data_IF_702349184512
#
_entry.id   IF_702349184512
#
_cell.length_a   1.000
_cell.length_b   1.000
_cell.length_c   1.000
_cell.angle_alpha   90.00
_cell.angle_beta   90.00
_cell.angle_gamma   90.00
#
_symmetry.space_group_name_H-M   'P 1'
#
loop_
_entity.id
_entity.type
_entity.pdbx_description
1 polymer ?
#
# COMPACT_ATOMS: atom_id res chain seq x y z
N UNK A 1 32.91 15.29 27.90
CA UNK A 1 32.37 16.13 26.70
C UNK A 1 32.24 15.27 25.00
N UNK A 2 33.08 14.60 24.58
CA UNK A 2 33.12 13.71 23.39
C UNK A 2 32.54 12.40 23.56
N UNK A 3 32.52 11.93 24.90
CA UNK A 3 31.71 10.61 24.67
C UNK A 3 29.92 10.91 24.39
N UNK A 4 29.71 11.88 25.04
CA UNK A 4 28.18 12.09 25.19
C UNK A 4 27.87 13.00 23.94
N UNK A 5 29.00 13.14 22.51
CA UNK A 5 28.55 13.69 21.11
C UNK A 5 28.95 11.94 20.63
N UNK A 6 28.88 11.71 20.94
CA UNK A 6 29.25 10.00 20.10
C UNK A 6 28.15 9.48 20.49
N UNK A 7 27.79 9.66 21.35
CA UNK A 7 26.03 8.58 22.12
C UNK A 7 25.02 9.43 21.33
N UNK A 8 24.80 10.73 21.11
CA UNK A 8 24.06 11.50 20.63
C UNK A 8 24.27 11.30 19.34
N UNK A 9 25.46 11.26 18.53
CA UNK A 9 25.55 10.95 16.81
C UNK A 9 24.89 9.37 16.54
N UNK A 10 25.43 8.37 17.64
CA UNK A 10 24.92 6.95 17.64
C UNK A 10 23.26 7.32 17.52
N UNK A 11 22.42 7.47 18.45
CA UNK A 11 21.24 7.95 18.33
C UNK A 11 20.72 8.22 17.52
N UNK A 12 20.86 9.44 16.83
CA UNK A 12 20.60 10.42 15.59
C UNK A 12 20.54 9.44 14.38
N UNK A 13 22.07 8.68 14.22
CA UNK A 13 22.12 7.64 12.89
C UNK A 13 20.93 6.75 13.03
N UNK A 14 20.70 6.04 13.88
CA UNK A 14 19.47 5.00 14.68
C UNK A 14 18.27 5.06 14.56
N UNK A 15 18.13 6.51 14.80
CA UNK A 15 16.65 7.13 14.28
C UNK A 15 16.84 7.50 12.90
N UNK A 16 17.57 7.72 12.44
CA UNK A 16 17.56 8.00 10.70
C UNK A 16 17.14 6.46 9.85
N UNK A 17 18.28 5.68 10.45
CA UNK A 17 17.66 4.16 10.18
C UNK A 17 16.05 3.56 10.05
N UNK A 18 15.85 3.65 11.23
CA UNK A 18 14.89 3.44 11.61
C UNK A 18 13.35 4.20 10.72
N UNK A 19 13.76 5.50 10.54
CA UNK A 19 12.92 6.26 9.68
C UNK A 19 12.44 5.85 8.23
N UNK A 20 14.00 5.57 7.89
CA UNK A 20 14.06 4.86 6.31
C UNK A 20 13.56 3.56 6.02
N UNK A 21 13.65 2.59 6.93
CA UNK A 21 13.29 1.25 7.09
C UNK A 21 11.79 1.38 7.22
N UNK A 22 11.42 2.45 8.10
CA UNK A 22 9.66 2.75 8.35
C UNK A 22 8.88 2.99 7.03
N UNK A 23 9.66 4.19 6.25
CA UNK A 23 9.63 4.45 5.00
C UNK A 23 9.37 3.42 3.95
N UNK A 24 10.17 2.36 3.75
CA UNK A 24 10.85 1.17 2.64
C UNK A 24 9.04 0.13 3.12
N UNK A 25 8.90 0.11 4.29
CA UNK A 25 7.76 -0.15 4.83
C UNK A 25 6.16 -0.13 3.89
N UNK A 26 6.33 1.03 4.60
CA UNK A 26 4.66 1.97 3.38
C UNK A 26 4.93 1.88 1.86
N UNK A 27 5.97 2.37 1.81
CA UNK A 27 5.77 1.82 0.18
C UNK A 27 6.01 0.29 -0.60
N UNK A 28 6.26 -0.62 0.61
CA UNK A 28 5.61 -2.04 -0.03
C UNK A 28 3.87 -1.82 -0.29
N UNK A 29 3.62 -2.73 -1.43
CA UNK A 29 2.05 -2.77 -0.98
C UNK A 29 1.82 -4.35 -0.06
N UNK A 30 0.51 -4.17 0.61
CA UNK A 30 -0.04 -4.84 1.45
C UNK A 30 0.22 -6.17 1.00
N UNK A 31 0.21 -6.53 -0.54
CA UNK A 31 0.01 -7.86 -0.90
C UNK A 31 0.95 -8.09 -2.52
N UNK A 32 1.59 -9.06 -2.78
CA UNK A 32 2.32 -8.95 -4.36
C UNK A 32 1.18 -8.66 -5.18
N UNK A 33 1.88 -7.87 -6.84
CA UNK A 33 1.02 -7.50 -7.51
C UNK A 33 0.22 -8.67 -8.38
N UNK A 34 0.99 -9.54 -8.44
CA UNK A 34 0.05 -10.99 -9.10
C UNK A 34 -1.21 -11.13 -7.96
N UNK A 35 -1.37 -11.21 -6.96
CA UNK A 35 -2.14 -11.22 -6.06
C UNK A 35 -3.08 -10.54 -6.26
N UNK A 36 -3.05 -8.82 -6.23
CA UNK A 36 -3.87 -7.67 -6.48
C UNK A 36 -4.86 -8.26 -7.77
N UNK A 37 -4.24 -8.70 -8.95
CA UNK A 37 -5.54 -9.24 -10.36
C UNK A 37 -6.02 -10.04 -9.78
N UNK A 38 -5.30 -11.67 -8.93
CA UNK A 38 -6.34 -12.87 -8.82
C UNK A 38 -7.78 -11.78 -7.86
N UNK A 39 -7.18 -10.76 -7.17
CA UNK A 39 -8.25 -10.50 -6.23
C UNK A 39 -9.46 -9.32 -7.15
N UNK A 40 -9.06 -8.97 -8.63
CA UNK A 40 -9.85 -8.74 -9.11
C UNK A 40 -10.62 -9.73 -10.08
N UNK A 41 -9.95 -10.70 -10.30
CA UNK A 41 -10.74 -11.94 -10.66
C UNK A 41 -12.12 -12.25 -9.93
N UNK A 42 -11.59 -12.71 -8.98
CA UNK A 42 -12.20 -13.24 -7.70
C UNK A 42 -13.65 -12.61 -7.52
N UNK A 43 -13.57 -11.31 -7.44
CA UNK A 43 -14.80 -9.98 -7.31
C UNK A 43 -15.31 -9.83 -8.73
N UNK A 44 -15.24 -10.60 -9.74
CA UNK A 44 -15.66 -10.27 -11.36
C UNK A 44 -15.61 -9.02 -11.87
N UNK A 45 -14.48 -8.59 -11.83
CA UNK A 45 -13.99 -7.31 -12.17
C UNK A 45 -14.12 -7.42 -14.09
N UNK A 46 -14.81 -6.92 -14.50
CA UNK A 46 -14.84 -6.84 -16.33
C UNK A 46 -13.37 -6.67 -17.11
N UNK A 47 -13.00 -7.69 -17.98
CA UNK A 47 -12.08 -7.21 -18.52
C UNK A 47 -11.33 -6.01 -19.01
N UNK A 48 -12.40 -5.30 -19.39
CA UNK A 48 -12.49 -3.74 -19.80
C UNK A 48 -11.75 -3.01 -18.61
N UNK A 49 -12.61 -2.98 -17.71
CA UNK A 49 -12.22 -2.08 -16.41
C UNK A 49 -11.00 -3.03 -15.52
N UNK A 50 -10.87 -4.54 -15.55
CA UNK A 50 -9.46 -4.69 -15.03
C UNK A 50 -8.13 -4.39 -14.93
N UNK A 51 -7.83 -3.84 -16.47
CA UNK A 51 -6.53 -2.78 -16.21
C UNK A 51 -6.56 -1.79 -15.57
N UNK A 52 -7.78 -0.70 -15.30
CA UNK A 52 -7.82 0.21 -15.12
C UNK A 52 -7.90 0.15 -13.50
N UNK A 53 -8.32 -0.94 -13.02
CA UNK A 53 -8.92 -0.79 -11.26
C UNK A 53 -7.65 -1.80 -10.89
N UNK A 54 -6.64 -2.33 -11.60
CA UNK A 54 -5.46 -3.01 -11.11
C UNK A 54 -4.52 -1.73 -11.33
N UNK A 55 -4.12 -0.81 -12.39
CA UNK A 55 -3.45 0.23 -11.87
C UNK A 55 -3.55 1.22 -10.90
N UNK A 56 -5.28 1.27 -10.40
CA UNK A 56 -5.32 1.76 -9.56
C UNK A 56 -5.02 2.02 -8.52
N UNK A 57 -5.38 0.54 -8.25
CA UNK A 57 -4.87 -0.09 -6.62
C UNK A 57 -3.16 -0.37 -6.37
N UNK A 58 -2.71 -0.29 -7.52
CA UNK A 58 -1.12 -0.56 -7.42
C UNK A 58 -0.59 0.83 -7.33
N UNK A 59 -1.22 1.83 -7.76
CA UNK A 59 -0.64 3.12 -7.87
C UNK A 59 -1.19 3.98 -6.37
N UNK A 60 -2.37 3.24 -5.73
CA UNK A 60 -2.76 3.95 -4.33
C UNK A 60 -2.23 2.78 -3.26
N UNK A 61 -1.73 2.61 -2.76
CA UNK A 61 -1.81 1.43 -1.53
C UNK A 61 -2.71 1.34 -0.03
N UNK A 62 -2.53 2.67 0.02
CA UNK A 62 -4.01 3.05 1.38
C UNK A 62 -5.19 2.38 0.65
N UNK A 63 -5.59 2.69 -0.48
CA UNK A 63 -7.35 2.28 -1.19
C UNK A 63 -6.68 0.83 -1.07
N UNK A 64 -5.64 0.19 -1.38
CA UNK A 64 -5.38 -1.45 -1.80
C UNK A 64 -5.79 -2.03 0.06
N UNK A 65 -5.07 -1.02 0.90
CA UNK A 65 -5.14 -1.79 2.22
C UNK A 65 -6.51 -1.59 2.35
N UNK A 66 -7.42 -0.47 2.07
CA UNK A 66 -8.79 -0.42 2.48
C UNK A 66 -9.56 -1.34 1.78
N UNK A 67 -9.71 -1.59 0.31
CA UNK A 67 -10.16 -2.76 -0.28
C UNK A 67 -10.04 -4.25 0.18
N UNK A 68 -8.67 -4.46 0.30
CA UNK A 68 -8.32 -5.78 1.18
C UNK A 68 -8.94 -5.95 2.44
N UNK A 69 -9.63 -4.71 3.28
CA UNK A 69 -10.06 -5.21 4.53
C UNK A 69 -11.45 -4.63 4.34
N UNK A 70 -12.16 -4.41 3.59
CA UNK A 70 -13.36 -4.57 3.25
C UNK A 70 -14.28 -6.00 3.17
N UNK A 71 -15.49 -6.27 3.15
CA UNK A 71 -16.34 -7.14 3.04
C UNK A 71 -16.45 -7.44 1.14
N UNK A 72 -16.11 -8.70 0.93
CA UNK A 72 -15.32 -9.37 -0.35
C UNK A 72 -16.89 -9.20 -0.99
N UNK A 73 -17.79 -9.13 -0.77
CA UNK A 73 -19.56 -8.98 -1.69
C UNK A 73 -19.32 -7.70 -2.09
N UNK A 74 -18.99 -6.58 -1.21
CA UNK A 74 -18.79 -5.52 -1.48
C UNK A 74 -17.81 -4.97 -2.00
N UNK A 75 -16.32 -5.25 -2.05
CA UNK A 75 -15.69 -4.93 -3.20
C UNK A 75 -15.33 -4.46 -4.48
N UNK A 76 -16.74 -4.82 -5.11
CA UNK A 76 -16.37 -4.53 -6.70
C UNK A 76 -17.60 -3.35 -6.58
N UNK A 77 -18.27 -2.73 -5.25
CA UNK A 77 -18.98 -1.30 -5.53
C UNK A 77 -18.56 -0.49 -4.89
N UNK A 78 -17.00 -0.91 -3.49
CA UNK A 78 -16.54 0.29 -3.08
C UNK A 78 -15.26 0.22 -4.09
N UNK A 79 -14.67 -0.83 -4.85
CA UNK A 79 -12.94 -0.26 -6.06
C UNK A 79 -13.86 0.85 -6.95
N UNK A 80 -15.59 0.83 -7.67
CA UNK A 80 -15.86 1.51 -8.50
C UNK A 80 -16.24 2.97 -7.85
N UNK A 81 -16.75 2.61 -6.83
CA UNK A 81 -16.61 4.05 -5.77
C UNK A 81 -14.84 5.13 -5.70
N UNK A 82 -14.09 4.13 -5.22
CA UNK A 82 -12.66 5.01 -4.84
C UNK A 82 -12.26 5.21 -6.56
N UNK A 83 -12.48 4.69 -7.74
CA UNK A 83 -12.09 4.86 -8.75
C UNK A 83 -12.87 5.98 -9.82
N UNK A 84 -14.07 6.43 -8.98
CA UNK A 84 -14.74 7.48 -9.45
C UNK A 84 -14.44 9.29 -8.66
N UNK A 85 -14.04 8.62 -7.43
CA UNK A 85 -13.62 9.80 -6.64
C UNK A 85 -12.29 10.93 -7.35
N UNK A 86 -12.45 12.26 -7.67
CA UNK A 86 -11.55 13.10 -8.04
C UNK A 86 -9.92 12.66 -7.25
#
# INVERSE_FOLDING_TARGET
MEQIMGAIQDVALAMREGNLIFERSLARLPIPEQDVFHLLDEIGIDSRSRMRAYLYLIKNPDMLKAFIGYPVEERKELLFTMMSDP
#
